data_IF_827094017628
#
_entry.id   IF_827094017628
#
_cell.length_a   1.000
_cell.length_b   1.000
_cell.length_c   1.000
_cell.angle_alpha   90.00
_cell.angle_beta   90.00
_cell.angle_gamma   90.00
#
_symmetry.space_group_name_H-M   'P 1'
#
loop_
_entity.id
_entity.type
_entity.pdbx_description
1 polymer ?
#
# COMPACT_ATOMS: atom_id res chain seq x y z
N UNK A 1 28.38 24.29 -10.38
CA UNK A 1 27.40 23.24 -11.16
C UNK A 1 26.19 22.41 -10.11
N UNK A 2 25.33 23.00 -9.78
CA UNK A 2 24.68 22.17 -9.13
C UNK A 2 24.08 20.97 -9.45
N UNK A 3 24.02 19.71 -8.22
CA UNK A 3 23.63 18.46 -8.84
C UNK A 3 22.15 18.64 -8.46
N UNK A 4 21.46 17.54 -9.78
CA UNK A 4 20.30 17.96 -9.57
C UNK A 4 19.69 16.19 -8.69
N UNK A 5 18.76 16.73 -7.99
CA UNK A 5 17.79 16.32 -6.61
C UNK A 5 17.44 14.78 -7.31
N UNK A 6 17.32 13.31 -6.63
CA UNK A 6 16.76 12.18 -6.99
C UNK A 6 15.67 12.46 -6.26
N UNK A 7 14.00 12.23 -6.47
CA UNK A 7 12.96 11.75 -6.27
C UNK A 7 13.16 10.16 -6.39
N UNK A 8 12.85 10.17 -4.52
CA UNK A 8 13.21 8.24 -4.84
C UNK A 8 12.07 7.60 -4.79
N UNK A 9 11.44 6.45 -5.35
CA UNK A 9 10.51 5.71 -5.61
C UNK A 9 10.25 5.53 -4.13
N UNK A 10 9.10 5.42 -3.36
CA UNK A 10 8.47 5.14 -2.24
C UNK A 10 9.31 3.88 -1.04
N UNK A 11 10.64 4.71 -0.88
CA UNK A 11 11.01 4.12 0.85
C UNK A 11 11.17 4.85 1.31
N UNK A 12 10.25 5.25 2.67
CA UNK A 12 10.23 6.27 3.31
C UNK A 12 11.44 7.11 3.56
N UNK A 13 11.71 8.32 2.92
CA UNK A 13 13.21 9.08 3.33
C UNK A 13 12.79 10.80 4.01
N UNK A 14 12.86 10.98 5.19
CA UNK A 14 12.39 12.35 5.62
C UNK A 14 13.88 13.09 5.55
N UNK A 15 13.52 14.04 5.05
CA UNK A 15 14.40 15.46 4.71
C UNK A 15 14.46 16.38 6.08
N UNK A 16 15.96 16.44 6.09
CA UNK A 16 16.92 17.80 6.64
C UNK A 16 16.64 18.24 6.23
N UNK A 17 15.97 19.57 6.60
CA UNK A 17 16.33 21.14 6.36
C UNK A 17 17.37 21.95 7.26
N UNK A 18 18.84 22.01 6.49
CA UNK A 18 19.22 22.92 7.30
C UNK A 18 19.27 24.25 6.61
N UNK A 19 19.48 25.75 7.85
CA UNK A 19 19.04 26.93 7.51
C UNK A 19 20.01 27.20 7.24
N UNK A 20 20.09 28.07 6.07
CA UNK A 20 21.06 29.40 6.04
C UNK A 20 20.67 30.66 5.68
N UNK A 21 21.13 31.48 6.37
CA UNK A 21 20.67 32.82 6.36
C UNK A 21 20.60 33.78 5.11
N UNK A 22 19.94 35.07 5.16
CA UNK A 22 19.57 35.39 3.77
C UNK A 22 20.63 36.49 3.71
N UNK A 23 20.48 36.42 2.02
CA UNK A 23 20.58 38.07 1.94
C UNK A 23 19.48 38.46 0.47
N UNK A 24 18.54 39.76 1.08
CA UNK A 24 17.23 39.90 0.25
C UNK A 24 17.75 39.90 -1.00
N UNK A 25 17.07 39.23 -2.08
CA UNK A 25 16.89 38.75 -3.51
C UNK A 25 15.30 39.70 -4.14
N UNK A 26 15.83 40.21 -5.15
CA UNK A 26 14.84 40.67 -5.97
C UNK A 26 13.18 40.26 -5.90
N UNK A 27 12.39 40.82 -5.23
CA UNK A 27 11.28 39.90 -5.76
C UNK A 27 10.51 39.63 -7.08
N UNK A 28 10.69 38.59 -7.26
CA UNK A 28 10.55 37.73 -8.40
C UNK A 28 8.90 38.54 -9.36
N UNK A 29 8.91 37.92 -10.34
CA UNK A 29 7.70 38.40 -11.12
C UNK A 29 6.63 37.46 -10.79
N UNK A 30 5.07 37.93 -10.47
CA UNK A 30 3.82 37.55 -9.84
C UNK A 30 3.98 36.29 -10.69
N UNK A 31 3.65 35.17 -9.90
CA UNK A 31 3.52 33.99 -10.40
C UNK A 31 2.19 33.99 -11.64
N UNK A 32 2.21 33.16 -12.67
CA UNK A 32 1.26 33.54 -13.67
C UNK A 32 0.05 32.55 -12.78
N UNK A 33 -1.34 33.37 -12.54
CA UNK A 33 -2.49 33.07 -12.20
C UNK A 33 -2.48 31.22 -12.13
N UNK A 34 -2.85 30.85 -11.09
CA UNK A 34 -2.39 28.97 -11.28
C UNK A 34 -3.96 29.13 -11.91
N UNK A 35 -4.22 28.36 -13.34
CA UNK A 35 -5.62 27.64 -13.44
C UNK A 35 -6.49 26.99 -12.96
N UNK A 36 -7.43 27.56 -12.95
CA UNK A 36 -8.56 27.22 -12.14
C UNK A 36 -9.07 25.96 -12.30
N UNK A 37 -7.84 25.23 -13.16
CA UNK A 37 -8.33 23.75 -13.28
C UNK A 37 -6.81 23.02 -13.55
N UNK A 38 -7.20 21.59 -13.42
CA UNK A 38 -5.78 20.64 -13.68
C UNK A 38 -6.39 19.32 -14.08
N UNK A 39 -5.77 18.87 -15.26
CA UNK A 39 -5.86 17.27 -16.17
C UNK A 39 -4.87 16.60 -15.37
N UNK A 40 -5.01 15.64 -14.84
CA UNK A 40 -4.25 14.58 -14.58
C UNK A 40 -4.64 13.79 -15.13
N UNK A 41 -3.49 12.54 -15.56
CA UNK A 41 -3.58 11.15 -16.59
C UNK A 41 -2.30 11.01 -16.11
N UNK A 42 -2.56 9.44 -16.38
CA UNK A 42 -1.25 8.33 -15.56
C UNK A 42 -1.84 6.81 -16.86
N UNK A 43 -0.85 6.52 -17.30
CA UNK A 43 -1.13 4.95 -18.45
C UNK A 43 0.05 3.65 -17.52
N UNK A 44 -0.67 2.67 -17.37
CA UNK A 44 0.17 1.87 -17.04
C UNK A 44 0.18 0.40 -17.74
N UNK A 45 1.63 -0.12 -18.54
CA UNK A 45 1.49 -1.16 -19.61
C UNK A 45 2.14 -1.82 -17.97
N UNK A 46 1.42 -3.37 -18.19
CA UNK A 46 1.59 -4.44 -17.42
C UNK A 46 1.95 -6.03 -17.66
N UNK A 47 2.82 -6.67 -17.82
CA UNK A 47 2.62 -8.05 -17.97
C UNK A 47 3.10 -8.85 -16.72
N UNK A 48 1.61 -9.72 -16.38
CA UNK A 48 2.17 -10.15 -14.77
C UNK A 48 2.02 -11.99 -15.68
N UNK A 49 3.18 -12.51 -15.02
CA UNK A 49 3.00 -14.15 -15.24
C UNK A 49 2.91 -14.53 -14.08
N UNK A 50 2.56 -15.86 -13.98
CA UNK A 50 2.06 -17.14 -12.35
C UNK A 50 2.04 -18.08 -12.93
N UNK A 51 3.61 -18.64 -12.18
CA UNK A 51 3.40 -20.57 -12.29
C UNK A 51 3.31 -20.49 -10.76
N UNK A 52 1.75 -21.40 -10.71
CA UNK A 52 1.36 -21.95 -9.24
C UNK A 52 1.00 -23.54 -9.28
N UNK A 53 1.64 -23.87 -8.59
CA UNK A 53 2.00 -25.73 -8.66
C UNK A 53 0.11 -26.31 -8.13
N UNK A 54 -0.49 -25.27 -7.81
CA UNK A 54 -1.71 -25.23 -7.45
C UNK A 54 -2.67 -25.77 -8.62
N UNK A 55 -1.85 -25.44 -9.75
CA UNK A 55 -3.02 -24.99 -10.88
C UNK A 55 -1.99 -26.43 -12.29
N UNK A 56 -2.92 -26.99 -13.33
CA UNK A 56 -2.33 -27.08 -14.19
C UNK A 56 -1.93 -26.85 -15.01
N UNK A 57 -1.92 -25.05 -15.15
CA UNK A 57 -1.76 -24.24 -16.33
C UNK A 57 -1.69 -22.58 -15.88
N UNK A 58 -0.44 -22.56 -16.36
CA UNK A 58 0.07 -20.88 -15.81
C UNK A 58 -0.86 -20.15 -16.13
N UNK A 59 -0.50 -19.03 -15.57
CA UNK A 59 -1.78 -17.74 -15.74
C UNK A 59 -0.85 -16.63 -16.23
N UNK A 60 -0.89 -15.75 -17.44
CA UNK A 60 -0.08 -14.25 -18.25
C UNK A 60 -1.07 -13.57 -18.17
N UNK A 61 -1.03 -12.36 -17.92
CA UNK A 61 -1.96 -10.76 -18.19
C UNK A 61 -1.00 -9.59 -18.80
N UNK A 62 -1.44 -9.40 -20.22
CA UNK A 62 -1.13 -8.31 -20.13
C UNK A 62 -2.13 -7.04 -21.04
N UNK A 63 -1.74 -6.25 -19.55
CA UNK A 63 -2.94 -5.40 -19.63
C UNK A 63 -2.68 -4.07 -19.80
N UNK A 64 -3.44 -3.28 -20.10
CA UNK A 64 -3.50 -1.72 -19.69
C UNK A 64 -3.95 -0.82 -18.89
N UNK A 65 -3.46 -0.04 -17.76
CA UNK A 65 -4.42 0.48 -17.38
C UNK A 65 -4.36 2.30 -18.13
N UNK A 66 -5.40 2.87 -18.13
CA UNK A 66 -5.27 4.47 -18.52
C UNK A 66 -6.18 5.28 -16.91
N UNK A 67 -5.48 6.17 -16.70
CA UNK A 67 -6.18 6.78 -15.60
C UNK A 67 -6.52 8.42 -16.75
N UNK A 68 -8.19 8.76 -16.38
CA UNK A 68 -8.22 10.37 -16.71
C UNK A 68 -9.20 11.34 -15.52
N UNK A 69 -8.41 12.38 -15.46
CA UNK A 69 -9.02 13.08 -14.18
C UNK A 69 -9.24 15.00 -14.39
N UNK A 70 -9.82 15.23 -14.33
CA UNK A 70 -10.00 16.85 -14.04
C UNK A 70 -10.06 17.41 -12.58
N UNK A 71 -8.87 17.89 -12.20
CA UNK A 71 -9.16 18.81 -10.77
C UNK A 71 -9.42 20.01 -10.87
N UNK A 72 -10.65 20.60 -10.30
CA UNK A 72 -10.53 22.31 -10.07
C UNK A 72 -10.17 22.47 -8.85
N UNK A 73 -9.79 24.59 -8.95
CA UNK A 73 -9.22 24.07 -7.90
C UNK A 73 -10.39 25.75 -7.80
N UNK A 74 -11.18 26.91 -6.31
CA UNK A 74 -11.63 28.28 -6.68
C UNK A 74 -10.79 28.55 -5.14
N UNK A 75 -11.37 29.81 -4.85
CA UNK A 75 -11.48 30.29 -3.44
C UNK A 75 -11.23 29.64 -2.62
N UNK A 76 -10.54 30.25 -1.02
CA UNK A 76 -10.81 29.58 0.21
C UNK A 76 -10.15 28.02 0.61
N UNK A 77 -9.20 27.82 -0.70
CA UNK A 77 -8.74 26.72 -0.07
C UNK A 77 -9.06 25.26 -0.69
N UNK A 78 -10.66 25.49 -1.72
CA UNK A 78 -11.24 24.34 -1.66
C UNK A 78 -10.86 24.12 -2.99
N UNK A 79 -11.49 22.52 -3.40
CA UNK A 79 -10.74 21.89 -4.41
C UNK A 79 -12.16 20.76 -4.75
N UNK A 80 -12.45 19.87 -6.23
CA UNK A 80 -12.92 19.00 -6.72
C UNK A 80 -11.92 18.04 -7.35
N UNK A 81 -11.76 16.98 -7.43
CA UNK A 81 -11.95 16.02 -8.35
C UNK A 81 -12.54 15.19 -8.86
N UNK A 82 -12.68 15.02 -10.15
CA UNK A 82 -13.23 13.34 -10.89
C UNK A 82 -12.53 13.14 -11.87
N UNK A 83 -12.12 11.52 -11.23
CA UNK A 83 -10.89 11.06 -11.98
C UNK A 83 -11.68 9.46 -12.69
N UNK A 84 -11.65 8.86 -13.29
CA UNK A 84 -12.36 7.43 -14.20
C UNK A 84 -11.10 6.82 -14.68
N UNK A 85 -11.20 5.67 -14.43
CA UNK A 85 -9.81 4.91 -14.77
C UNK A 85 -10.72 3.75 -15.73
N UNK A 86 -9.69 3.41 -17.04
CA UNK A 86 -9.87 2.02 -17.55
C UNK A 86 -9.06 0.78 -17.48
N UNK A 87 -9.29 -0.53 -17.65
CA UNK A 87 -8.64 -1.55 -17.95
C UNK A 87 -8.85 -2.56 -19.07
N UNK A 88 -7.60 -2.53 -20.18
CA UNK A 88 -8.48 -3.83 -21.11
C UNK A 88 -6.85 -4.59 -21.05
N UNK A 89 -7.19 -5.83 -21.41
CA UNK A 89 -6.56 -6.64 -21.18
C UNK A 89 -6.04 -7.59 -22.68
N UNK A 90 -5.15 -7.68 -23.34
CA UNK A 90 -4.50 -8.89 -24.16
C UNK A 90 -4.46 -10.11 -23.43
N UNK A 91 -5.88 -10.76 -24.30
CA UNK A 91 -5.89 -12.17 -23.84
C UNK A 91 -6.75 -12.69 -22.88
N UNK A 92 -6.80 -13.83 -22.61
CA UNK A 92 -7.60 -14.27 -20.79
C UNK A 92 -7.31 -15.29 -20.86
N UNK A 93 -6.05 -15.50 -20.46
CA UNK A 93 -5.06 -16.84 -19.72
C UNK A 93 -4.47 -16.50 -18.93
N UNK A 94 -5.64 -16.11 -17.36
CA UNK A 94 -5.08 -15.54 -16.20
C UNK A 94 -6.80 -15.61 -15.76
N UNK A 95 -7.01 -15.86 -14.16
CA UNK A 95 -8.10 -15.56 -13.49
C UNK A 95 -8.54 -13.92 -13.13
N UNK A 96 -9.31 -13.19 -13.78
CA UNK A 96 -9.39 -11.84 -13.58
C UNK A 96 -10.15 -12.24 -11.73
N UNK A 97 -11.03 -12.82 -11.62
CA UNK A 97 -12.08 -12.68 -11.19
C UNK A 97 -13.49 -12.23 -11.34
N UNK A 98 -13.12 -11.81 -12.98
CA UNK A 98 -14.33 -11.58 -13.57
C UNK A 98 -14.72 -12.23 -14.66
N UNK A 99 -13.51 -13.01 -15.29
CA UNK A 99 -13.65 -13.76 -16.47
C UNK A 99 -13.83 -15.38 -16.45
N UNK A 100 -14.75 -15.49 -15.25
CA UNK A 100 -14.40 -16.89 -15.04
C UNK A 100 -13.42 -18.06 -15.27
N UNK A 101 -12.65 -17.76 -15.55
CA UNK A 101 -11.07 -18.90 -15.68
C UNK A 101 -10.23 -19.28 -14.47
N UNK A 102 -11.32 -20.36 -13.76
CA UNK A 102 -10.77 -20.56 -12.07
C UNK A 102 -9.80 -21.81 -12.15
N UNK A 103 -9.19 -22.12 -13.61
CA UNK A 103 -8.71 -23.34 -13.67
C UNK A 103 -7.19 -22.54 -13.77
N UNK A 104 -7.27 -21.32 -13.52
CA UNK A 104 -5.85 -20.17 -13.93
C UNK A 104 -5.93 -20.22 -12.94
N UNK A 105 -4.22 -19.72 -12.28
CA UNK A 105 -3.60 -18.36 -11.04
C UNK A 105 -4.32 -17.46 -10.90
N UNK A 106 -4.80 -16.82 -10.24
CA UNK A 106 -5.43 -15.45 -9.80
C UNK A 106 -4.72 -14.32 -10.54
N UNK A 107 -4.54 -13.36 -11.34
CA UNK A 107 -4.20 -11.70 -11.42
C UNK A 107 -5.20 -10.97 -11.22
N UNK A 108 -5.39 -10.46 -10.44
CA UNK A 108 -6.58 -9.53 -9.96
C UNK A 108 -6.58 -7.84 -10.61
N UNK A 109 -6.50 -8.33 -12.39
CA UNK A 109 -6.58 -7.39 -12.81
C UNK A 109 -7.38 -7.06 -13.98
N UNK A 110 -8.68 -7.12 -13.70
CA UNK A 110 -9.99 -7.21 -14.62
C UNK A 110 -10.02 -6.46 -15.52
N UNK A 111 -10.78 -6.56 -16.29
CA UNK A 111 -11.04 -5.38 -17.07
C UNK A 111 -12.18 -4.67 -16.89
N UNK A 112 -12.18 -3.38 -17.63
CA UNK A 112 -13.46 -2.54 -17.08
C UNK A 112 -13.65 -0.76 -17.19
N UNK A 113 -14.32 -0.04 -16.88
CA UNK A 113 -13.94 1.63 -16.86
C UNK A 113 -14.89 1.57 -15.53
N UNK A 114 -14.18 2.10 -14.72
CA UNK A 114 -15.02 2.93 -13.27
C UNK A 114 -14.31 4.30 -13.06
N UNK A 115 -15.09 4.43 -12.24
CA UNK A 115 -15.18 5.86 -11.45
C UNK A 115 -14.03 5.95 -10.04
N UNK A 116 -12.93 6.52 -10.52
CA UNK A 116 -11.91 5.59 -9.28
C UNK A 116 -12.02 7.05 -8.25
N UNK A 117 -12.40 8.32 -8.43
CA UNK A 117 -12.36 8.84 -7.78
C UNK A 117 -13.48 10.04 -8.06
N UNK A 118 -13.96 10.62 -6.95
CA UNK A 118 -15.14 11.64 -6.90
C UNK A 118 -15.19 12.81 -5.73
N UNK A 119 -14.54 13.49 -5.62
CA UNK A 119 -14.82 13.92 -4.29
C UNK A 119 -14.71 15.66 -4.33
N UNK A 120 -14.69 16.56 -3.28
CA UNK A 120 -14.78 17.52 -3.04
C UNK A 120 -13.78 17.83 -1.34
N UNK A 121 -12.52 18.77 -1.76
CA UNK A 121 -12.16 18.79 -0.55
C UNK A 121 -11.82 20.29 -0.45
N UNK A 122 -11.32 20.36 1.13
CA UNK A 122 -10.83 21.44 1.64
C UNK A 122 -9.69 21.58 2.31
N UNK A 123 -8.89 22.35 2.07
CA UNK A 123 -7.24 22.40 2.80
C UNK A 123 -6.93 24.40 3.37
N UNK A 124 -6.68 24.42 4.17
CA UNK A 124 -6.15 25.47 4.85
C UNK A 124 -4.65 24.97 4.87
N UNK A 125 -4.17 25.77 5.75
CA UNK A 125 -2.59 26.12 6.72
C UNK A 125 -2.61 24.86 7.90
N UNK A 126 -4.27 24.43 7.96
CA UNK A 126 -4.22 23.94 10.21
C UNK A 126 -4.37 22.72 9.40
N UNK A 127 -4.95 22.25 8.32
CA UNK A 127 -5.19 21.05 7.88
C UNK A 127 -6.23 20.74 6.68
N UNK A 128 -7.18 19.30 6.28
CA UNK A 128 -7.98 19.74 5.56
C UNK A 128 -9.07 18.54 5.83
N UNK A 129 -10.27 18.59 5.05
CA UNK A 129 -11.27 17.40 4.68
C UNK A 129 -11.62 17.47 3.51
N UNK A 130 -12.21 15.97 3.53
CA UNK A 130 -12.46 15.52 1.90
C UNK A 130 -13.82 14.48 2.12
N UNK A 131 -14.91 14.83 1.19
CA UNK A 131 -15.69 14.13 0.79
C UNK A 131 -15.93 13.59 -0.14
N UNK A 132 -16.57 12.40 -0.31
CA UNK A 132 -16.40 11.51 -1.74
C UNK A 132 -15.95 10.36 -1.67
N UNK A 133 -16.23 9.73 -3.18
CA UNK A 133 -14.61 8.92 -3.39
C UNK A 133 -13.59 9.09 -3.32
N UNK A 134 -12.50 8.59 -2.51
CA UNK A 134 -11.10 9.10 -2.58
C UNK A 134 -10.15 8.17 -2.07
N UNK A 135 -8.85 8.29 -2.55
CA UNK A 135 -7.85 7.07 -1.60
C UNK A 135 -7.29 7.56 -0.32
N UNK A 136 -7.82 6.41 0.77
CA UNK A 136 -7.22 6.46 1.92
C UNK A 136 -5.47 5.78 2.27
N UNK A 137 -4.96 6.69 2.73
CA UNK A 137 -3.32 6.00 3.24
C UNK A 137 -2.96 6.19 4.28
N UNK A 138 -2.77 5.61 5.41
CA UNK A 138 -2.38 5.88 6.64
C UNK A 138 -0.86 5.40 6.80
N UNK A 139 -0.12 5.56 7.33
CA UNK A 139 1.42 4.99 7.66
C UNK A 139 1.56 4.58 6.69
N UNK A 140 2.59 3.30 6.78
CA UNK A 140 2.84 2.29 5.93
C UNK A 140 1.59 1.70 4.77
N UNK A 141 0.81 1.55 5.55
CA UNK A 141 -0.76 1.02 4.49
C UNK A 141 -1.32 -0.07 4.86
N UNK A 142 -0.14 -0.80 6.29
CA UNK A 142 -0.29 -1.58 6.58
C UNK A 142 -1.95 -2.19 7.38
N UNK A 143 -2.63 -1.03 7.77
CA UNK A 143 -3.84 -0.85 7.89
C UNK A 143 -4.99 -0.54 6.97
N UNK A 144 -4.32 0.11 6.46
CA UNK A 144 -5.46 0.98 5.51
C UNK A 144 -4.53 1.58 4.36
N UNK A 145 -5.07 1.27 3.20
CA UNK A 145 -3.87 1.23 1.88
C UNK A 145 -4.94 1.46 1.03
N UNK A 146 -4.46 2.12 -0.34
CA UNK A 146 -5.21 2.13 -1.55
C UNK A 146 -4.95 0.67 -2.77
N UNK A 147 -3.88 0.01 -2.02
CA UNK A 147 -3.54 -1.36 -3.13
C UNK A 147 -2.87 -0.81 -4.71
N UNK A 148 -2.53 0.68 -4.77
CA UNK A 148 -2.08 0.68 -5.48
C UNK A 148 -0.91 0.16 -6.57
N UNK A 149 -0.56 -1.21 -6.62
CA UNK A 149 0.20 -2.19 -6.90
C UNK A 149 -0.93 -2.46 -8.10
N UNK A 150 -2.29 -2.76 -7.54
CA UNK A 150 -3.11 -3.35 -8.44
C UNK A 150 -3.35 -2.46 -10.02
N UNK A 151 -4.07 -2.93 -10.63
CA UNK A 151 -4.18 -2.29 -12.34
C UNK A 151 -5.48 -1.40 -11.50
N UNK A 152 -6.34 -1.83 -11.20
CA UNK A 152 -7.57 -0.99 -10.02
C UNK A 152 -7.37 -1.38 -9.13
N UNK A 153 -7.13 -0.34 -8.20
CA UNK A 153 -6.94 0.19 -7.00
C UNK A 153 -8.05 0.24 -6.16
N UNK A 154 -7.80 0.15 -4.64
CA UNK A 154 -8.54 0.27 -3.55
C UNK A 154 -9.02 1.82 -3.64
N UNK A 155 -10.60 2.18 -3.58
CA UNK A 155 -10.84 3.49 -2.93
C UNK A 155 -11.91 3.31 -1.72
N UNK A 156 -12.10 4.50 -1.34
CA UNK A 156 -13.31 4.58 -0.48
C UNK A 156 -14.54 6.09 -0.50
N UNK A 157 -15.28 5.41 -0.34
CA UNK A 157 -16.92 6.55 0.11
C UNK A 157 -16.70 6.93 1.38
N UNK A 158 -16.20 8.10 1.46
CA UNK A 158 -15.51 9.02 3.12
C UNK A 158 -15.60 10.16 3.32
N UNK A 159 -15.88 10.24 4.29
CA UNK A 159 -15.41 11.56 4.70
C UNK A 159 -14.09 11.44 5.63
N UNK A 160 -12.99 12.62 5.38
CA UNK A 160 -11.92 12.24 5.94
C UNK A 160 -11.25 13.53 6.17
N UNK A 161 -10.62 13.85 7.13
CA UNK A 161 -9.77 15.00 7.49
C UNK A 161 -8.10 14.88 7.99
N UNK A 162 -7.41 15.82 8.29
CA UNK A 162 -6.37 15.95 9.04
C UNK A 162 -6.17 17.27 9.84
N UNK A 163 -5.64 17.09 10.51
CA UNK A 163 -5.52 18.62 11.86
C UNK A 163 -4.16 18.96 12.62
N UNK A 164 -3.69 19.69 11.97
CA UNK A 164 -2.23 20.22 12.74
C UNK A 164 -2.72 20.84 13.89
N UNK A 165 -2.51 20.61 15.00
CA UNK A 165 -2.67 21.15 16.35
C UNK A 165 -1.16 21.47 16.89
N UNK A 166 -0.58 20.80 16.59
CA UNK A 166 1.20 21.90 15.97
C UNK A 166 2.20 21.48 14.84
N UNK A 167 3.08 22.02 14.56
CA UNK A 167 3.85 21.62 14.25
C UNK A 167 4.45 20.27 13.39
N UNK A 168 4.38 19.94 14.95
CA UNK A 168 4.57 18.50 15.13
C UNK A 168 3.99 17.30 16.15
N UNK A 169 2.26 17.76 15.79
CA UNK A 169 0.97 16.68 16.22
C UNK A 169 0.07 17.16 15.43
N UNK A 170 0.03 15.75 14.70
CA UNK A 170 -1.24 15.76 13.65
C UNK A 170 -2.01 14.73 13.80
N UNK A 171 -3.35 14.96 14.11
CA UNK A 171 -4.90 14.00 13.90
C UNK A 171 -5.35 13.85 12.47
N UNK A 172 -5.61 12.26 12.24
CA UNK A 172 -6.36 12.43 11.14
C UNK A 172 -7.45 11.54 11.34
N UNK A 173 -8.37 11.70 11.03
CA UNK A 173 -9.77 10.85 10.95
C UNK A 173 -10.24 10.79 9.50
N UNK A 174 -10.87 9.19 9.83
CA UNK A 174 -12.20 9.50 8.66
C UNK A 174 -13.41 8.32 9.33
N UNK A 175 -14.54 8.71 8.41
CA UNK A 175 -15.18 7.59 8.43
C UNK A 175 -15.66 7.21 7.00
N UNK A 176 -16.01 5.53 7.03
CA UNK A 176 -16.07 5.15 6.13
C UNK A 176 -17.35 4.77 5.16
N UNK A 177 -18.17 5.11 4.69
CA UNK A 177 -19.43 4.46 4.15
C UNK A 177 -19.33 3.08 3.30
N UNK A 178 -17.74 3.02 2.12
CA UNK A 178 -18.38 2.08 1.50
C UNK A 178 -16.44 2.23 0.85
N UNK A 179 -16.01 0.30 0.78
CA UNK A 179 -14.73 0.27 -0.13
C UNK A 179 -15.23 -0.47 -1.26
N UNK A 180 -14.48 0.31 -2.70
CA UNK A 180 -14.38 -0.32 -3.83
C UNK A 180 -13.44 -0.94 -3.61
N UNK A 181 -13.42 -2.36 -4.44
CA UNK A 181 -12.32 -2.95 -3.99
C UNK A 181 -11.56 -3.54 -4.99
N UNK A 182 -10.23 -3.91 -5.53
CA UNK A 182 -9.44 -3.84 -6.43
C UNK A 182 -9.76 -4.74 -7.53
N UNK A 183 -10.82 -5.77 -7.09
CA UNK A 183 -11.34 -6.45 -8.06
C UNK A 183 -12.18 -6.31 -9.11
N UNK A 184 -12.82 -4.77 -9.03
CA UNK A 184 -13.43 -3.84 -9.88
C UNK A 184 -14.93 -4.61 -9.68
N UNK A 185 -15.75 -3.53 -10.75
CA UNK A 185 -17.29 -3.57 -10.66
C UNK A 185 -17.52 -4.97 -11.46
N UNK A 186 -17.10 -5.08 -12.24
CA UNK A 186 -17.29 -6.62 -13.21
C UNK A 186 -16.84 -8.43 -12.44
N UNK A 187 -16.09 -8.01 -11.37
CA UNK A 187 -16.16 -9.23 -10.47
C UNK A 187 -16.95 -9.86 -10.38
N UNK A 188 -17.23 -10.95 -10.35
CA UNK A 188 -18.05 -12.25 -10.06
C UNK A 188 -19.37 -12.08 -9.21
N UNK A 189 -17.95 -12.16 -7.97
CA UNK A 189 -18.76 -12.00 -6.41
C UNK A 189 -18.49 -10.74 -6.29
N UNK A 190 -20.27 -10.46 -5.93
CA UNK A 190 -20.28 -9.30 -5.22
C UNK A 190 -19.89 -8.30 -4.23
N UNK A 191 -19.31 -8.92 -3.71
CA UNK A 191 -18.37 -9.04 -2.11
C UNK A 191 -16.96 -9.12 -2.38
N UNK A 192 -16.25 -9.08 -3.63
CA UNK A 192 -15.07 -8.57 -4.37
C UNK A 192 -15.28 -7.42 -5.37
N UNK A 193 -16.59 -6.73 -5.29
CA UNK A 193 -16.70 -5.61 -5.88
C UNK A 193 -16.55 -4.54 -5.33
N UNK A 194 -17.33 -4.35 -4.05
CA UNK A 194 -17.14 -3.28 -3.21
C UNK A 194 -17.99 -3.91 -1.54
N UNK A 195 -17.75 -3.09 -0.86
CA UNK A 195 -18.72 -3.46 0.64
C UNK A 195 -19.18 -2.66 1.00
N UNK A 196 -20.34 -2.27 1.95
CA UNK A 196 -20.76 -1.45 2.92
C UNK A 196 -20.11 -1.60 3.74
N UNK A 197 -19.69 -0.18 4.96
CA UNK A 197 -19.28 -0.06 5.78
C UNK A 197 -19.75 1.05 6.65
N UNK A 198 -19.69 0.84 8.07
CA UNK A 198 -19.57 1.51 9.07
C UNK A 198 -18.12 2.15 10.09
N UNK A 199 -17.20 1.87 8.96
CA UNK A 199 -16.26 2.15 9.56
C UNK A 199 -15.24 3.94 10.31
N UNK A 200 -14.42 3.90 11.31
CA UNK A 200 -14.26 4.76 12.06
C UNK A 200 -12.56 4.64 12.26
N UNK A 201 -11.98 5.51 11.77
CA UNK A 201 -10.49 5.75 11.64
C UNK A 201 -10.16 6.73 12.84
N UNK A 202 -9.34 6.73 13.39
CA UNK A 202 -8.27 7.78 14.15
C UNK A 202 -6.85 7.00 14.39
N UNK A 203 -6.04 8.09 14.27
CA UNK A 203 -4.89 8.34 14.04
C UNK A 203 -3.92 9.43 13.85
N UNK A 204 -2.86 9.28 15.21
CA UNK A 204 -2.37 10.76 15.63
C UNK A 204 -0.52 10.16 15.45
N UNK A 205 -0.30 11.60 14.99
CA UNK A 205 1.15 11.25 14.40
C UNK A 205 1.95 12.89 15.11
N UNK A 206 2.97 12.28 16.30
CA UNK A 206 3.78 13.10 16.33
C UNK A 206 5.50 12.97 16.11
N UNK A 207 5.75 13.98 15.50
CA UNK A 207 7.17 13.99 15.02
C UNK A 207 8.04 14.65 16.09
N UNK A 208 9.02 14.45 15.83
CA UNK A 208 9.90 15.27 16.61
C UNK A 208 11.48 14.73 16.32
N UNK A 209 12.30 15.60 15.71
CA UNK A 209 13.68 15.47 14.62
C UNK A 209 13.10 14.37 13.61
N UNK A 210 13.93 13.03 13.65
CA UNK A 210 13.45 12.29 12.65
C UNK A 210 12.98 10.76 13.51
N UNK A 211 12.32 10.75 14.55
CA UNK A 211 11.47 10.32 14.41
C UNK A 211 10.13 10.64 14.49
N UNK A 212 9.40 9.59 15.10
CA UNK A 212 7.68 9.89 14.70
C UNK A 212 6.83 8.56 15.46
N UNK A 213 5.93 9.03 16.23
CA UNK A 213 5.30 8.12 17.14
C UNK A 213 3.71 8.43 16.58
N UNK A 214 3.48 7.30 16.31
CA UNK A 214 1.60 7.07 15.89
C UNK A 214 0.88 6.31 16.79
N UNK A 215 -0.04 6.64 17.52
CA UNK A 215 -0.81 5.72 17.79
C UNK A 215 -2.15 5.94 16.95
N UNK A 216 -2.71 4.74 17.05
CA UNK A 216 -4.27 4.49 16.26
C UNK A 216 -5.09 3.69 16.90
N UNK A 217 -6.41 4.20 16.13
CA UNK A 217 -7.79 3.06 16.94
C UNK A 217 -8.89 3.04 15.16
N UNK A 218 -9.07 2.15 15.17
CA UNK A 218 -9.28 1.52 13.71
C UNK A 218 -10.67 0.53 14.27
N UNK A 219 -12.05 1.28 14.07
CA UNK A 219 -13.17 0.61 14.02
C UNK A 219 -13.71 0.22 12.98
N UNK A 220 -13.16 -1.25 12.57
CA UNK A 220 -13.86 -1.41 11.21
C UNK A 220 -15.35 -1.77 11.56
N UNK A 221 -16.28 -1.53 11.13
CA UNK A 221 -17.77 -2.51 10.97
C UNK A 221 -17.89 -2.80 8.94
N UNK A 222 -17.98 -3.92 8.61
CA UNK A 222 -18.41 -4.22 7.75
C UNK A 222 -19.46 -4.32 7.57
N UNK A 223 -20.63 -4.44 7.09
CA UNK A 223 -21.99 -4.26 6.73
C UNK A 223 -22.69 -5.31 5.98
N UNK A 224 -21.90 -6.16 5.39
CA UNK A 224 -21.89 -7.13 4.34
C UNK A 224 -21.15 -8.90 4.92
N UNK A 225 -20.09 -8.73 5.30
CA UNK A 225 -19.65 -9.55 6.07
C UNK A 225 -18.98 -9.26 7.26
N UNK A 226 -20.46 -9.76 8.22
CA UNK A 226 -19.73 -9.37 9.97
C UNK A 226 -18.60 -9.79 10.66
N UNK A 227 -17.68 -11.45 9.92
CA UNK A 227 -16.87 -11.62 10.52
C UNK A 227 -15.91 -11.38 10.32
N UNK A 228 -15.77 -9.98 9.09
CA UNK A 228 -15.06 -8.96 9.25
C UNK A 228 -14.47 -7.92 9.71
N UNK A 229 -15.73 -7.60 10.88
CA UNK A 229 -15.66 -6.55 11.42
C UNK A 229 -14.97 -6.79 12.52
N UNK A 230 -13.87 -5.40 13.17
CA UNK A 230 -12.58 -5.82 13.88
C UNK A 230 -12.68 -4.23 14.58
N UNK A 231 -12.23 -4.61 16.07
CA UNK A 231 -11.63 -3.40 16.84
C UNK A 231 -10.06 -3.10 16.84
N UNK A 232 -9.23 -2.16 15.92
CA UNK A 232 -7.88 -2.40 16.11
C UNK A 232 -7.07 -1.38 17.14
N UNK A 233 -6.42 -1.50 17.89
CA UNK A 233 -6.18 -0.42 18.65
C UNK A 233 -4.33 -0.71 18.52
N UNK A 234 -3.56 0.33 18.48
CA UNK A 234 -1.88 -0.28 18.40
C UNK A 234 -1.47 1.46 18.34
N UNK A 235 -0.18 1.60 18.33
CA UNK A 235 0.88 2.56 18.69
C UNK A 235 2.14 1.95 17.13
N UNK A 236 2.69 2.75 16.81
CA UNK A 236 4.35 2.58 15.45
C UNK A 236 4.83 3.94 15.94
N UNK A 237 6.16 3.43 16.83
CA UNK A 237 7.17 3.95 16.41
C UNK A 237 8.56 3.64 15.25
N UNK A 238 8.84 5.29 14.98
CA UNK A 238 9.74 4.61 13.51
C UNK A 238 10.69 6.06 13.43
N UNK A 239 11.96 5.62 13.00
CA UNK A 239 12.96 6.74 13.17
C UNK A 239 13.94 6.12 12.52
N UNK A 240 15.39 7.47 12.52
CA UNK A 240 16.56 6.98 12.07
C UNK A 240 17.68 8.06 12.64
N UNK A 241 18.34 7.48 12.71
CA UNK A 241 19.99 8.38 13.60
C UNK A 241 20.73 7.88 12.13
N UNK A 242 20.77 9.02 11.25
CA UNK A 242 22.11 9.37 10.23
C UNK A 242 23.07 9.83 10.44
N UNK A 243 24.39 9.58 9.94
CA UNK A 243 25.78 10.72 9.73
C UNK A 243 26.23 10.66 8.49
N UNK A 244 26.32 11.46 7.29
CA UNK A 244 26.75 11.40 6.35
C UNK A 244 26.24 9.92 5.73
N UNK A 245 24.54 9.94 5.40
CA UNK A 245 24.34 8.83 4.81
C UNK A 245 24.29 7.32 5.42
N UNK A 246 25.04 7.27 6.42
CA UNK A 246 25.25 6.32 6.71
C UNK A 246 24.14 6.12 8.11
N UNK A 247 24.10 4.94 8.95
CA UNK A 247 23.50 5.00 10.48
C UNK A 247 22.29 3.69 10.31
N UNK A 248 21.52 4.02 11.60
CA UNK A 248 20.08 3.14 12.09
C UNK A 248 19.43 3.56 11.60
N UNK A 249 18.39 2.81 11.36
CA UNK A 249 16.83 3.06 11.77
C UNK A 249 16.04 2.16 12.02
N UNK A 250 15.30 2.24 12.28
CA UNK A 250 13.95 1.34 12.89
C UNK A 250 12.17 1.72 12.65
N UNK A 251 11.96 1.07 12.84
CA UNK A 251 10.56 0.42 13.37
C UNK A 251 9.67 -0.50 14.13
N UNK A 252 9.30 0.11 14.80
CA UNK A 252 8.81 -0.95 15.93
C UNK A 252 7.05 -0.81 15.95
N UNK A 253 6.09 -1.77 16.02
CA UNK A 253 4.45 -1.49 16.19
C UNK A 253 4.23 -2.17 16.86
N UNK A 254 3.22 -2.57 17.44
CA UNK A 254 2.19 -3.14 18.31
C UNK A 254 1.05 -2.87 18.33
N UNK A 255 -0.01 -4.01 18.08
CA UNK A 255 -1.31 -3.80 17.95
C UNK A 255 -2.08 -5.15 18.53
N UNK A 256 -3.52 -4.47 19.08
CA UNK A 256 -4.69 -5.39 19.69
C UNK A 256 -5.43 -5.52 18.61
N UNK A 257 -5.75 -6.27 17.94
CA UNK A 257 -7.38 -6.38 17.32
C UNK A 257 -8.37 -7.17 17.97
N UNK A 258 -9.55 -7.07 17.69
CA UNK A 258 -10.69 -7.95 18.44
C UNK A 258 -11.98 -7.92 17.60
N UNK A 259 -12.78 -8.76 18.13
CA UNK A 259 -14.33 -8.98 16.74
C UNK A 259 -15.13 -7.44 17.41
N UNK A 260 -15.38 -6.68 16.56
CA UNK A 260 -16.48 -5.64 16.39
C UNK A 260 -17.91 -5.62 16.16
N UNK A 261 -18.47 -4.96 16.32
CA UNK A 261 -19.85 -4.33 16.07
C UNK A 261 -20.81 -5.69 15.76
N UNK A 262 -21.17 -6.62 14.53
CA UNK A 262 -21.81 -7.50 14.39
C UNK A 262 -21.07 -8.42 14.40
N UNK A 263 -19.76 -8.53 14.75
CA UNK A 263 -18.77 -10.02 14.92
C UNK A 263 -19.14 -11.15 15.95
N UNK A 264 -19.82 -12.02 15.18
CA UNK A 264 -20.36 -13.13 15.87
C UNK A 264 -18.74 -14.18 17.35
N UNK A 265 -17.92 -13.93 16.09
CA UNK A 265 -16.40 -14.32 16.48
C UNK A 265 -15.91 -13.58 17.80
N UNK A 266 -15.59 -14.62 19.24
CA UNK A 266 -14.81 -13.53 20.30
C UNK A 266 -13.54 -13.99 20.15
N UNK A 267 -12.32 -13.30 19.79
CA UNK A 267 -11.01 -13.72 20.14
C UNK A 267 -10.39 -11.64 20.04
N UNK A 268 -9.39 -12.33 20.57
CA UNK A 268 -8.46 -11.55 20.73
C UNK A 268 -6.94 -11.80 20.56
N UNK A 269 -6.46 -11.06 19.08
CA UNK A 269 -4.81 -11.44 18.33
C UNK A 269 -4.21 -9.78 18.79
N UNK A 270 -2.84 -10.38 18.90
CA UNK A 270 -1.74 -9.52 18.76
C UNK A 270 -1.10 -9.44 17.46
N UNK A 271 -0.67 -8.29 17.01
CA UNK A 271 0.19 -7.66 16.00
C UNK A 271 1.28 -6.96 16.65
N UNK A 272 2.44 -7.49 16.26
CA UNK A 272 3.80 -7.02 16.03
C UNK A 272 4.59 -6.71 14.80
N UNK A 273 5.14 -5.33 15.07
CA UNK A 273 6.81 -5.52 13.95
C UNK A 273 7.63 -5.00 14.60
N UNK A 274 8.80 -5.78 14.49
CA UNK A 274 10.21 -5.16 15.02
C UNK A 274 11.15 -5.69 13.40
N UNK A 275 11.27 -4.27 12.73
CA UNK A 275 12.31 -4.07 11.70
C UNK A 275 13.32 -2.80 12.34
N UNK A 276 14.38 -3.07 12.75
CA UNK A 276 15.86 -2.42 12.20
C UNK A 276 16.31 -2.74 10.84
N UNK A 277 16.71 -0.95 10.44
CA UNK A 277 17.50 -0.94 8.98
C UNK A 277 18.69 -0.53 9.42
N UNK A 278 19.97 -0.73 8.93
CA UNK A 278 21.03 -0.01 8.30
C UNK A 278 21.18 0.58 6.95
N UNK A 279 21.39 1.61 6.85
CA UNK A 279 22.17 2.46 5.63
C UNK A 279 23.38 2.62 5.34
N UNK A 280 24.12 2.26 4.74
CA UNK A 280 25.79 2.60 4.47
C UNK A 280 25.79 2.75 2.89
N UNK A 281 26.74 3.66 2.41
CA UNK A 281 27.19 3.96 1.14
C UNK A 281 26.05 3.04 0.11
N UNK A 282 24.65 4.30 0.20
CA UNK A 282 23.88 4.26 -0.77
C UNK A 282 23.00 2.81 -0.36
N UNK A 283 22.80 1.98 0.14
CA UNK A 283 22.58 0.48 0.36
C UNK A 283 22.09 0.75 1.43
N UNK A 284 20.66 0.37 1.86
CA UNK A 284 19.96 0.16 3.09
C UNK A 284 19.37 -1.14 3.01
N UNK A 285 20.63 -1.60 4.03
CA UNK A 285 20.02 -3.23 4.92
C UNK A 285 18.34 -3.55 5.58
N UNK A 286 17.58 -4.46 5.76
CA UNK A 286 16.53 -4.17 6.60
C UNK A 286 16.66 -6.08 7.30
N UNK A 287 16.18 -6.26 8.62
CA UNK A 287 15.76 -7.05 8.72
C UNK A 287 14.40 -6.82 10.10
N UNK A 288 13.55 -7.98 9.29
CA UNK A 288 12.29 -7.65 9.99
C UNK A 288 11.05 -8.62 10.57
N UNK A 289 10.87 -8.70 11.79
CA UNK A 289 9.87 -9.98 12.84
C UNK A 289 8.79 -9.30 12.38
N UNK A 290 7.73 -9.67 11.42
CA UNK A 290 6.21 -9.32 11.84
C UNK A 290 5.41 -10.45 12.26
N UNK A 291 4.17 -10.56 13.05
CA UNK A 291 3.63 -11.36 13.54
C UNK A 291 2.11 -10.63 13.33
N UNK A 292 1.66 -11.61 13.02
CA UNK A 292 -0.17 -11.49 13.13
C UNK A 292 -0.78 -12.91 14.12
N UNK A 293 -1.13 -12.44 14.84
CA UNK A 293 -1.63 -14.01 15.90
C UNK A 293 -2.81 -14.26 15.43
N UNK A 294 -2.32 -15.51 15.72
CA UNK A 294 -4.19 -16.28 15.31
C UNK A 294 -3.78 -17.56 16.30
N UNK A 295 -5.35 -18.58 16.83
CA UNK A 295 -5.31 -19.36 17.48
C UNK A 295 -5.78 -20.71 16.73
N UNK A 296 -5.68 -20.88 15.47
CA UNK A 296 -6.24 -22.41 14.83
C UNK A 296 -7.62 -22.02 14.10
N UNK A 297 -8.29 -21.14 14.61
CA UNK A 297 -9.59 -20.77 14.34
C UNK A 297 -9.98 -20.01 13.38
N UNK A 298 -9.11 -18.75 13.62
CA UNK A 298 -9.31 -17.64 13.53
C UNK A 298 -7.90 -16.85 13.47
N UNK A 299 -7.46 -15.91 12.79
CA UNK A 299 -6.44 -15.11 12.77
C UNK A 299 -6.80 -13.58 12.39
N UNK A 300 -5.59 -12.34 12.95
CA UNK A 300 -5.86 -11.01 12.87
C UNK A 300 -5.66 -10.58 11.00
N UNK A 301 -6.36 -10.17 11.33
CA UNK A 301 -6.58 -10.09 9.25
C UNK A 301 -6.52 -8.22 9.08
N UNK A 302 -6.21 -7.35 8.22
CA UNK A 302 -5.94 -6.06 7.30
C UNK A 302 -6.66 -6.23 6.66
N UNK A 303 -8.32 -6.30 5.91
CA UNK A 303 -9.25 -6.25 5.23
C UNK A 303 -8.83 -5.02 4.38
N UNK A 304 -8.10 -4.07 5.15
CA UNK A 304 -8.49 -2.48 4.20
C UNK A 304 -6.89 -1.90 3.87
N UNK A 305 -6.10 -3.04 3.89
CA UNK A 305 -4.39 -2.83 3.65
C UNK A 305 -4.13 -2.60 2.28
N UNK A 306 -3.41 -2.35 1.74
CA UNK A 306 -2.34 -2.35 0.53
C UNK A 306 -1.59 -4.18 0.67
N UNK A 307 -2.32 -4.58 0.63
CA UNK A 307 -1.90 -6.21 1.32
C UNK A 307 -0.59 -6.57 0.37
N UNK A 308 -0.43 -6.34 -1.13
CA UNK A 308 0.57 -7.26 -1.37
C UNK A 308 2.42 -6.47 -1.42
N UNK A 309 2.21 -5.77 -0.35
CA UNK A 309 3.27 -4.72 0.26
C UNK A 309 4.00 -5.31 1.35
N UNK A 310 3.50 -6.34 1.98
CA UNK A 310 3.72 -7.23 3.20
C UNK A 310 3.69 -9.01 2.95
N UNK A 311 4.52 -9.63 3.38
CA UNK A 311 4.20 -10.89 3.78
C UNK A 311 4.53 -11.35 2.34
N UNK A 312 5.55 -11.05 1.94
CA UNK A 312 5.79 -11.78 0.42
C UNK A 312 5.09 -11.20 -1.09
N UNK A 313 5.89 -11.30 -1.96
CA UNK A 313 4.81 -10.83 -3.25
C UNK A 313 4.36 -12.08 -3.96
N UNK A 314 4.09 -12.73 -4.07
CA UNK A 314 3.47 -14.64 -4.31
C UNK A 314 2.01 -14.00 -3.56
N UNK A 315 2.28 -12.54 -2.71
CA UNK A 315 0.48 -12.75 -2.47
C UNK A 315 0.13 -14.14 -1.77
N UNK A 316 0.75 -14.77 -1.01
CA UNK A 316 0.19 -16.42 -0.25
C UNK A 316 -0.55 -16.24 1.13
N UNK A 317 -0.41 -15.04 1.43
CA UNK A 317 -0.72 -14.43 2.90
C UNK A 317 -1.64 -13.16 2.91
N UNK A 318 -2.07 -13.06 1.50
CA UNK A 318 -3.37 -11.35 1.53
C UNK A 318 -4.24 -12.10 2.49
N UNK A 319 -4.49 -13.31 2.40
CA UNK A 319 -5.55 -13.83 3.87
C UNK A 319 -4.58 -13.64 5.24
N UNK A 320 -4.72 -13.74 6.48
CA UNK A 320 -3.87 -14.09 7.44
C UNK A 320 -4.66 -15.89 7.62
N UNK A 321 -3.32 -17.26 7.39
CA UNK A 321 -3.96 -18.06 7.92
C UNK A 321 -4.27 -18.14 9.63
N UNK A 322 -5.68 -19.04 9.84
CA UNK A 322 -6.10 -19.69 11.28
C UNK A 322 -5.00 -19.72 12.29
N UNK A 323 -3.97 -19.81 11.81
CA UNK A 323 -2.96 -20.39 12.90
C UNK A 323 -1.83 -18.93 12.87
N UNK A 324 -2.73 -17.81 12.50
CA UNK A 324 -1.44 -16.72 12.30
C UNK A 324 0.04 -17.11 11.50
N UNK A 325 0.50 -15.77 11.45
CA UNK A 325 1.58 -15.75 10.79
C UNK A 325 2.33 -14.81 11.45
N UNK A 326 4.16 -15.48 11.42
CA UNK A 326 5.16 -15.01 11.89
C UNK A 326 5.86 -14.55 10.41
N UNK A 327 6.11 -13.38 9.52
CA UNK A 327 6.96 -13.13 8.51
C UNK A 327 8.59 -12.95 9.43
N UNK A 328 9.29 -13.37 9.23
CA UNK A 328 11.14 -13.59 9.58
C UNK A 328 11.75 -13.16 7.92
N UNK A 329 12.12 -11.72 8.00
CA UNK A 329 12.91 -11.80 6.62
C UNK A 329 14.12 -10.37 6.66
N UNK A 330 14.80 -11.04 5.72
CA UNK A 330 15.72 -10.10 5.48
C UNK A 330 16.48 -9.10 4.13
N UNK A 331 16.56 -8.09 3.93
CA UNK A 331 16.20 -7.56 2.68
C UNK A 331 17.64 -6.82 2.40
N UNK A 332 17.54 -5.97 1.38
CA UNK A 332 18.81 -4.62 1.04
C UNK A 332 17.76 -4.05 -0.01
N UNK A 333 18.37 -3.01 -0.19
CA UNK A 333 17.98 -2.11 -1.34
C UNK A 333 18.86 -0.58 -1.73
N UNK A 334 18.37 0.00 -2.56
CA UNK A 334 19.57 1.14 -2.96
C UNK A 334 19.21 1.74 -4.42
N UNK A 335 19.69 2.77 -4.78
CA UNK A 335 19.55 3.06 -5.82
C UNK A 335 21.27 3.04 -6.61
N UNK A 336 21.03 2.36 -8.00
CA UNK A 336 22.08 2.31 -8.45
C UNK A 336 22.60 3.65 -10.01
N UNK A 337 23.80 3.98 -10.51
CA UNK A 337 23.84 4.93 -11.48
C UNK A 337 22.40 4.77 -12.27
N UNK A 338 22.51 6.31 -12.96
CA UNK A 338 20.61 6.59 -13.83
C UNK A 338 20.06 6.49 -13.04
N UNK A 339 19.61 7.09 -11.85
CA UNK A 339 18.28 6.72 -11.47
C UNK A 339 17.77 5.43 -10.86
N UNK A 340 18.69 4.32 -11.27
CA UNK A 340 17.73 3.23 -10.91
C UNK A 340 17.51 2.51 -9.79
N UNK A 341 16.32 2.37 -9.32
CA UNK A 341 16.19 1.41 -7.57
C UNK A 341 15.85 -0.35 -8.01
N UNK A 342 17.02 -0.53 -6.75
CA UNK A 342 16.71 -1.75 -6.67
C UNK A 342 16.42 -2.39 -5.28
N UNK A 343 15.69 -3.64 -5.19
CA UNK A 343 15.43 -4.18 -3.84
C UNK A 343 15.03 -5.79 -4.31
N UNK A 344 15.95 -6.50 -2.86
CA UNK A 344 15.85 -8.20 -2.92
C UNK A 344 15.70 -8.05 -1.39
N UNK A 345 14.55 -8.94 -0.99
CA UNK A 345 14.27 -9.98 0.23
C UNK A 345 14.63 -10.97 0.13
N UNK A 346 14.32 -11.78 1.51
CA UNK A 346 14.32 -13.12 1.57
C UNK A 346 13.34 -13.45 2.96
N UNK A 347 12.23 -14.36 2.66
CA UNK A 347 11.32 -14.45 3.99
C UNK A 347 11.53 -15.21 4.15
N UNK A 348 11.01 -15.75 5.70
CA UNK A 348 10.38 -17.23 6.14
C UNK A 348 9.40 -17.00 7.06
N UNK A 349 8.49 -17.91 6.94
CA UNK A 349 7.06 -17.56 7.01
C UNK A 349 6.35 -19.35 8.01
N UNK A 350 5.96 -18.45 9.38
CA UNK A 350 5.51 -19.47 10.14
C UNK A 350 4.26 -19.30 10.24
N UNK A 351 3.55 -20.22 10.97
CA UNK A 351 2.46 -20.07 12.30
C UNK A 351 2.83 -19.60 13.50
N UNK A 352 1.57 -18.66 14.02
CA UNK A 352 1.97 -18.31 15.45
C UNK A 352 1.37 -19.77 16.29
N UNK A 353 0.16 -20.11 15.73
CA UNK A 353 -0.38 -21.38 16.33
C UNK A 353 -0.38 -22.49 15.81
N UNK A 354 0.74 -24.01 15.78
CA UNK A 354 0.65 -24.82 15.04
C UNK A 354 -0.61 -25.60 15.18
N UNK A 355 -1.14 -25.86 13.74
CA UNK A 355 -1.78 -27.11 13.49
C UNK A 355 -1.77 -28.15 13.64
N UNK A 356 -2.88 -29.00 14.29
CA UNK A 356 -2.69 -30.32 13.93
C UNK A 356 -1.90 -31.14 12.93
N UNK A 357 -0.78 -31.77 12.85
CA UNK A 357 -0.44 -32.54 11.83
C UNK A 357 0.54 -31.59 10.87
N UNK A 358 0.62 -30.34 11.26
CA UNK A 358 1.74 -29.42 10.86
C UNK A 358 2.65 -29.01 11.47
N UNK A 359 4.22 -28.71 11.09
CA UNK A 359 5.65 -28.82 11.86
C UNK A 359 5.46 -26.50 12.23
N UNK A 360 4.72 -26.43 11.82
CA UNK A 360 4.36 -24.66 11.54
C UNK A 360 5.03 -23.56 11.15
N UNK A 361 5.71 -24.43 10.08
CA UNK A 361 6.48 -24.32 8.60
C UNK A 361 5.72 -23.89 7.39
N UNK A 362 5.16 -22.67 6.61
CA UNK A 362 4.21 -22.18 5.72
C UNK A 362 5.57 -22.15 4.57
N UNK A 363 6.62 -21.87 4.70
CA UNK A 363 7.53 -21.56 3.65
C UNK A 363 8.35 -20.85 3.09
N UNK A 364 9.06 -20.42 2.60
CA UNK A 364 9.97 -19.10 2.00
C UNK A 364 10.14 -18.44 0.84
N UNK A 365 10.32 -17.61 0.83
CA UNK A 365 10.30 -16.45 -0.69
C UNK A 365 11.20 -15.44 -0.44
N UNK A 366 11.75 -15.30 -1.85
CA UNK A 366 12.51 -14.26 -2.16
C UNK A 366 11.59 -13.11 -2.66
N UNK A 367 12.04 -12.37 -3.38
CA UNK A 367 11.77 -11.07 -3.47
C UNK A 367 12.81 -10.67 -4.20
N UNK A 368 12.88 -9.59 -5.59
CA UNK A 368 13.71 -8.63 -6.21
C UNK A 368 12.90 -8.32 -6.98
N UNK A 369 13.20 -6.85 -7.22
CA UNK A 369 12.47 -5.71 -7.86
C UNK A 369 13.90 -4.90 -8.61
N UNK A 370 13.47 -4.45 -9.54
CA UNK A 370 14.47 -3.31 -10.34
C UNK A 370 13.58 -2.39 -11.30
N UNK A 371 13.34 -0.81 -10.72
CA UNK A 371 13.23 0.15 -11.24
C UNK A 371 14.53 0.74 -12.12
N UNK A 372 13.59 1.61 -13.02
CA UNK A 372 14.39 2.48 -13.86
C UNK A 372 13.72 3.51 -14.96
N UNK A 373 14.23 4.67 -15.03
CA UNK A 373 13.26 5.73 -16.08
C UNK A 373 14.08 5.33 -17.27
N UNK A 374 12.99 5.02 -18.43
CA UNK A 374 13.03 4.73 -19.63
C UNK A 374 13.36 6.28 -20.32
N UNK A 375 12.24 6.96 -20.49
CA UNK A 375 12.53 8.14 -21.29
C UNK A 375 11.02 9.10 -20.78
N UNK A 376 11.68 10.43 -20.55
CA UNK A 376 10.79 11.57 -20.09
C UNK A 376 9.88 10.91 -18.77
N UNK A 377 8.89 10.81 -18.67
CA UNK A 377 7.86 10.79 -17.46
C UNK A 377 7.55 9.41 -17.88
N UNK A 378 8.62 8.36 -18.20
CA UNK A 378 8.07 7.04 -18.17
C UNK A 378 9.17 6.14 -17.47
N UNK A 379 8.65 5.40 -16.73
CA UNK A 379 9.34 4.59 -15.75
C UNK A 379 9.17 3.23 -15.84
N UNK A 380 10.32 2.58 -15.73
CA UNK A 380 10.25 0.87 -16.16
C UNK A 380 10.41 0.25 -14.85
N UNK A 381 9.78 -1.39 -14.58
CA UNK A 381 10.37 -2.03 -13.71
C UNK A 381 9.72 -3.60 -14.04
N UNK A 382 10.59 -4.28 -13.53
CA UNK A 382 11.29 -5.62 -13.45
C UNK A 382 10.59 -6.30 -11.91
N UNK A 383 10.10 -7.39 -12.00
CA UNK A 383 9.89 -7.86 -10.37
C UNK A 383 9.98 -9.05 -10.40
N UNK A 384 9.65 -9.55 -9.42
CA UNK A 384 9.93 -11.25 -9.34
C UNK A 384 9.60 -11.67 -7.84
N UNK A 385 8.78 -12.51 -7.97
CA UNK A 385 9.18 -13.21 -6.45
C UNK A 385 9.03 -15.00 -6.79
N UNK A 386 9.70 -15.89 -5.99
CA UNK A 386 9.86 -17.35 -6.05
C UNK A 386 9.76 -17.75 -4.09
N UNK A 387 8.26 -17.91 -4.08
CA UNK A 387 7.52 -18.80 -3.27
C UNK A 387 7.64 -20.35 -3.06
N UNK A 388 8.39 -20.73 -1.81
CA UNK A 388 9.02 -22.44 -1.60
C UNK A 388 7.83 -22.69 -0.69
N UNK A 389 6.82 -23.55 -0.85
CA UNK A 389 5.78 -24.21 -0.09
C UNK A 389 6.42 -25.42 1.02
N UNK A 390 6.48 -24.63 2.23
CA UNK A 390 6.70 -26.18 3.52
C UNK A 390 5.40 -26.25 4.39
N UNK A 391 4.88 -27.22 3.66
CA UNK A 391 3.11 -27.12 4.43
C UNK A 391 1.92 -25.99 4.36
N UNK A 392 2.09 -25.05 3.54
CA UNK A 392 1.06 -24.18 3.03
C UNK A 392 0.97 -23.97 1.95
N UNK A 393 0.09 -23.67 1.18
CA UNK A 393 -0.21 -23.53 -0.77
C UNK A 393 0.91 -24.49 -1.39
N UNK A 394 1.01 -23.55 -2.51
CA UNK A 394 1.81 -24.40 -3.53
C UNK A 394 3.42 -24.16 -3.38
N UNK A 395 4.16 -24.16 -4.31
CA UNK A 395 5.20 -23.56 -4.94
C UNK A 395 4.31 -22.55 -5.80
N UNK A 396 4.99 -21.13 -5.80
CA UNK A 396 4.51 -20.39 -6.66
C UNK A 396 5.66 -19.04 -7.13
N UNK A 397 5.45 -18.78 -8.38
CA UNK A 397 6.75 -18.09 -9.15
C UNK A 397 6.03 -16.85 -9.84
N UNK A 398 6.02 -15.75 -9.89
CA UNK A 398 5.60 -14.35 -10.35
C UNK A 398 6.98 -13.61 -11.19
N UNK A 399 6.32 -13.27 -12.20
CA UNK A 399 6.90 -11.96 -13.05
C UNK A 399 5.81 -11.02 -13.58
N UNK A 400 6.88 -9.80 -12.84
CA UNK A 400 6.14 -8.43 -13.79
C UNK A 400 7.17 -7.94 -14.72
N UNK A 401 6.51 -7.40 -15.36
CA UNK A 401 7.83 -6.44 -16.72
C UNK A 401 6.34 -4.81 -16.44
N UNK A 402 6.70 -4.07 -15.97
CA UNK A 402 5.74 -2.90 -16.47
C UNK A 402 6.53 -1.75 -16.53
N UNK A 403 5.48 -0.90 -17.58
CA UNK A 403 5.50 0.26 -18.01
C UNK A 403 4.74 1.38 -17.22
N UNK A 404 5.36 2.47 -16.85
CA UNK A 404 4.42 3.54 -16.37
C UNK A 404 4.63 4.98 -17.20
N UNK A 405 3.63 5.29 -17.36
CA UNK A 405 3.86 7.08 -17.35
C UNK A 405 3.08 7.51 -16.81
N UNK A 406 3.44 8.87 -15.74
CA UNK A 406 3.05 9.91 -15.42
C UNK A 406 3.08 11.43 -15.57
N UNK A 407 1.92 11.90 -15.88
CA UNK A 407 2.57 13.73 -16.38
C UNK A 407 3.02 13.87 -14.83
N UNK A 408 4.23 14.76 -15.04
CA UNK A 408 4.65 15.52 -13.99
C UNK A 408 4.02 16.39 -13.90
N UNK A 409 3.94 16.37 -12.04
CA UNK A 409 2.92 17.26 -11.57
C UNK A 409 4.08 18.77 -11.69
#
# INVERSE_FOLDING_TARGET
MPRPRLLPIVLSALLLAATCATAAEPTPPPAPAATPWQFEFNARLRQETVDDDAFARDASAATLRLRAGLRLHWADGFSALLEGEGIAAAGDAYNSGANGRTSRPAITDPEGVELNQAFIAWKDTRGGATAGRQRLQYDNQRWIGNSGWRQNEQTFDALSGDWHFTPSLVLRGAWLERVHRVNGGEALDPLARERRLSTQLLNAAWTHGAQQLVGYAYLHDDRDVATASTATFGARWSGARLHDGSGLGWTLEAARQRGYAGNPLAFSHAYWLLEPTYASHGVTWRAGWEHLGGNGAHALQTPLATLHAFDGWADKFTVTPPGGLEDRYIGAGGALPRKCGWAVSWHDFRADTRMAGSDGHYGSEWDASLGFPVHGAVTGLVKLADYRSDGFARDTRKLWLQLEWARPK
#
